data_IF_300564101335
#
_entry.id   IF_300564101335
#
_cell.length_a   1.000
_cell.length_b   1.000
_cell.length_c   1.000
_cell.angle_alpha   90.00
_cell.angle_beta   90.00
_cell.angle_gamma   90.00
#
_symmetry.space_group_name_H-M   'P 1'
#
loop_
_entity.id
_entity.type
_entity.pdbx_description
1 polymer ?
#
# COMPACT_ATOMS: atom_id res chain seq x y z
N UNK A 1 29.26 -6.86 -2.79
CA UNK A 1 28.57 -7.37 -3.88
C UNK A 1 28.99 -6.13 -4.91
N UNK A 2 29.43 -6.68 -5.66
CA UNK A 2 29.85 -5.23 -7.08
C UNK A 2 28.37 -5.43 -7.63
N UNK A 3 27.57 -4.59 -8.02
CA UNK A 3 26.68 -4.19 -9.23
C UNK A 3 26.63 -3.79 -10.44
N UNK A 4 26.61 -4.20 -11.66
CA UNK A 4 26.56 -4.17 -12.35
C UNK A 4 25.66 -3.50 -13.71
N UNK A 5 25.85 -2.57 -14.02
CA UNK A 5 24.82 -1.59 -14.94
C UNK A 5 24.93 -2.26 -16.24
N UNK A 6 23.36 -3.00 -16.52
CA UNK A 6 23.33 -3.27 -17.85
C UNK A 6 22.33 -2.00 -18.55
N UNK A 7 22.66 -2.35 -20.16
CA UNK A 7 21.91 -1.44 -20.85
C UNK A 7 21.68 -2.32 -21.88
N UNK A 8 20.22 -2.40 -22.02
CA UNK A 8 19.66 -3.14 -23.39
C UNK A 8 20.47 -2.62 -24.71
N UNK A 9 20.77 -3.58 -25.81
CA UNK A 9 21.37 -3.22 -26.88
C UNK A 9 20.21 -2.85 -27.97
N UNK A 10 21.03 -2.05 -29.07
CA UNK A 10 20.29 -1.27 -30.43
C UNK A 10 18.80 -2.29 -30.81
N UNK A 11 18.79 -3.55 -30.59
CA UNK A 11 17.60 -4.83 -30.35
C UNK A 11 17.01 -4.85 -29.26
N UNK A 12 17.01 -4.17 -28.18
CA UNK A 12 16.21 -4.54 -27.49
C UNK A 12 16.87 -5.93 -26.57
N UNK A 13 18.17 -6.53 -26.57
CA UNK A 13 18.23 -7.85 -25.88
C UNK A 13 19.56 -7.46 -25.22
N UNK A 14 19.24 -8.05 -23.46
CA UNK A 14 20.33 -7.90 -22.32
C UNK A 14 21.63 -8.81 -22.55
N UNK A 15 22.95 -8.05 -22.59
CA UNK A 15 24.00 -9.00 -22.86
C UNK A 15 24.64 -8.92 -21.39
N UNK A 16 25.13 -9.70 -21.16
CA UNK A 16 26.09 -10.70 -19.98
C UNK A 16 27.36 -9.28 -20.17
N UNK A 17 27.69 -9.10 -18.72
CA UNK A 17 29.03 -8.13 -19.09
C UNK A 17 30.33 -9.24 -18.56
N UNK A 18 30.10 -10.48 -18.27
CA UNK A 18 31.49 -11.11 -18.05
C UNK A 18 31.16 -12.44 -18.79
N UNK A 19 30.02 -12.97 -20.10
CA UNK A 19 30.08 -13.92 -20.78
C UNK A 19 28.83 -13.65 -21.83
N UNK A 20 28.90 -12.58 -22.32
CA UNK A 20 28.73 -12.11 -23.38
C UNK A 20 27.67 -12.99 -24.43
N UNK A 21 26.64 -13.43 -23.32
CA UNK A 21 25.27 -13.95 -23.69
C UNK A 21 24.70 -13.25 -23.43
N UNK A 22 23.42 -13.18 -24.74
CA UNK A 22 22.46 -12.79 -24.78
C UNK A 22 21.47 -13.25 -24.34
N UNK A 23 20.03 -12.17 -24.30
CA UNK A 23 19.27 -12.31 -23.20
C UNK A 23 17.95 -11.38 -23.84
N UNK A 24 16.67 -12.21 -23.92
CA UNK A 24 15.50 -11.12 -24.67
C UNK A 24 14.41 -10.52 -23.57
N UNK A 25 14.78 -11.00 -22.60
CA UNK A 25 14.22 -10.90 -20.85
C UNK A 25 15.20 -10.26 -19.85
N UNK A 26 15.02 -9.25 -18.75
CA UNK A 26 15.54 -8.72 -18.04
C UNK A 26 15.65 -9.99 -16.88
N UNK A 27 14.71 -10.63 -16.57
CA UNK A 27 14.94 -11.64 -15.56
C UNK A 27 15.59 -12.48 -15.51
N UNK A 28 15.91 -13.02 -17.06
CA UNK A 28 16.29 -14.19 -17.31
C UNK A 28 18.06 -13.90 -17.37
N UNK A 29 18.37 -12.56 -17.45
CA UNK A 29 19.45 -12.15 -17.39
C UNK A 29 20.22 -11.72 -15.70
N UNK A 30 19.11 -11.17 -15.35
CA UNK A 30 19.36 -10.93 -13.40
C UNK A 30 20.06 -12.42 -13.12
N UNK A 31 19.10 -13.73 -13.42
CA UNK A 31 18.98 -14.82 -12.85
C UNK A 31 20.53 -15.57 -13.11
N UNK A 32 20.99 -15.05 -14.43
CA UNK A 32 21.96 -15.85 -15.01
C UNK A 32 23.37 -15.07 -13.82
N UNK A 33 22.89 -13.70 -14.07
CA UNK A 33 24.57 -13.43 -13.59
C UNK A 33 24.44 -13.56 -11.70
N UNK A 34 23.47 -13.77 -11.51
CA UNK A 34 23.66 -13.85 -9.84
C UNK A 34 23.99 -15.57 -9.62
N UNK A 35 23.36 -16.55 -10.25
CA UNK A 35 23.88 -17.82 -10.81
C UNK A 35 25.35 -18.00 -11.33
N UNK A 36 25.78 -17.48 -12.01
CA UNK A 36 26.55 -18.03 -12.89
C UNK A 36 27.70 -16.82 -12.49
N UNK A 37 27.34 -15.87 -11.83
CA UNK A 37 28.63 -14.83 -11.46
C UNK A 37 28.82 -13.90 -9.96
N UNK A 38 27.81 -14.55 -9.13
CA UNK A 38 27.31 -13.95 -7.88
C UNK A 38 27.05 -12.20 -7.96
N UNK A 39 26.88 -11.84 -9.23
CA UNK A 39 26.79 -10.91 -9.88
C UNK A 39 25.48 -9.93 -9.38
N UNK A 40 25.10 -8.78 -8.84
CA UNK A 40 23.67 -7.82 -8.32
C UNK A 40 23.74 -7.15 -9.87
N UNK A 41 23.25 -7.64 -10.90
CA UNK A 41 22.90 -6.72 -11.86
C UNK A 41 21.55 -5.71 -11.73
N UNK A 42 21.77 -4.17 -12.16
CA UNK A 42 20.90 -3.33 -11.84
C UNK A 42 20.80 -2.47 -13.53
N UNK A 43 19.42 -2.56 -13.91
CA UNK A 43 18.72 -2.38 -14.92
C UNK A 43 18.40 -0.85 -15.61
N UNK A 44 18.99 0.15 -16.22
CA UNK A 44 18.82 1.25 -16.66
C UNK A 44 17.31 1.30 -17.04
N UNK A 45 16.43 1.11 -17.14
CA UNK A 45 15.48 1.42 -17.97
C UNK A 45 14.88 2.95 -18.52
N UNK A 46 15.13 3.16 -19.92
CA UNK A 46 15.35 4.67 -20.37
C UNK A 46 13.47 4.96 -20.32
N UNK A 47 12.95 4.96 -19.61
CA UNK A 47 11.51 5.88 -18.93
C UNK A 47 11.54 6.89 -19.81
N UNK A 48 11.04 7.06 -20.90
CA UNK A 48 10.85 8.31 -21.37
C UNK A 48 10.16 9.64 -20.92
N UNK A 49 9.99 10.58 -21.10
CA UNK A 49 9.44 11.45 -20.24
C UNK A 49 7.85 11.92 -20.01
N UNK A 50 7.39 11.22 -21.23
CA UNK A 50 5.97 10.80 -21.85
C UNK A 50 5.52 9.60 -20.91
N UNK A 51 6.41 8.88 -20.62
CA UNK A 51 6.23 7.55 -19.75
C UNK A 51 6.03 7.99 -18.23
N UNK A 52 6.87 8.94 -18.02
CA UNK A 52 7.03 9.56 -16.33
C UNK A 52 5.58 10.58 -16.00
N UNK A 53 5.24 10.63 -16.88
CA UNK A 53 3.99 11.82 -16.82
C UNK A 53 3.01 10.92 -16.17
N UNK A 54 2.75 9.87 -17.87
CA UNK A 54 1.24 9.05 -17.54
C UNK A 54 1.62 8.00 -16.56
N UNK A 55 2.23 7.64 -15.60
CA UNK A 55 2.59 6.73 -14.71
C UNK A 55 2.21 7.80 -13.32
N UNK A 56 2.62 8.92 -13.27
CA UNK A 56 2.14 9.94 -12.82
C UNK A 56 0.60 10.06 -12.26
N UNK A 57 -0.02 10.18 -13.65
CA UNK A 57 -1.77 10.28 -14.22
C UNK A 57 -2.03 9.28 -13.64
N UNK A 58 -1.62 8.49 -13.65
CA UNK A 58 -2.13 6.76 -13.30
C UNK A 58 -2.43 6.85 -11.89
N UNK A 59 -1.15 7.18 -11.44
CA UNK A 59 -1.07 7.33 -9.82
C UNK A 59 -2.12 7.94 -8.87
N UNK A 60 -2.39 9.46 -9.46
CA UNK A 60 -3.25 10.26 -8.98
C UNK A 60 -4.60 10.07 -9.47
N UNK A 61 -5.08 9.27 -10.70
CA UNK A 61 -6.10 8.58 -10.74
C UNK A 61 -6.24 7.39 -9.81
N UNK A 62 -5.86 6.70 -9.31
CA UNK A 62 -5.81 5.10 -8.73
C UNK A 62 -6.23 6.29 -7.05
N UNK A 63 -5.32 6.81 -6.94
CA UNK A 63 -5.53 7.57 -5.78
C UNK A 63 -6.95 8.00 -5.32
N UNK A 64 -7.42 8.62 -6.52
CA UNK A 64 -8.78 9.49 -6.39
C UNK A 64 -9.65 8.30 -6.44
N UNK A 65 -9.93 7.71 -7.28
CA UNK A 65 -10.99 6.25 -7.74
C UNK A 65 -10.99 5.33 -5.97
N UNK A 66 -9.80 5.44 -5.51
CA UNK A 66 -9.92 4.78 -3.93
C UNK A 66 -10.38 5.84 -2.90
N UNK A 67 -10.26 6.92 -3.39
CA UNK A 67 -10.86 8.16 -1.71
C UNK A 67 -12.28 8.34 -1.89
N UNK A 68 -12.70 7.86 -3.43
CA UNK A 68 -14.06 8.02 -4.02
C UNK A 68 -14.82 6.16 -3.78
N UNK A 69 -14.01 5.91 -3.64
CA UNK A 69 -14.82 4.72 -2.61
C UNK A 69 -15.09 4.31 -1.34
N UNK A 70 -13.98 4.84 -0.54
CA UNK A 70 -14.03 5.08 0.55
C UNK A 70 -15.08 6.13 1.17
N UNK A 71 -14.70 7.09 0.44
CA UNK A 71 -16.32 8.06 0.64
C UNK A 71 -17.47 7.60 0.44
N UNK A 72 -17.29 7.01 -0.73
CA UNK A 72 -19.23 6.12 -0.90
C UNK A 72 -19.59 5.21 0.04
N UNK A 73 -18.94 4.53 0.71
CA UNK A 73 -18.55 3.25 1.46
C UNK A 73 -19.19 4.15 2.76
N UNK A 74 -18.41 5.06 3.25
CA UNK A 74 -18.29 6.02 4.51
C UNK A 74 -20.61 6.53 4.41
N UNK A 75 -20.66 7.11 3.30
CA UNK A 75 -22.13 7.19 2.87
C UNK A 75 -23.19 6.98 2.98
N UNK A 76 -23.00 5.53 2.33
CA UNK A 76 -23.66 4.12 2.50
C UNK A 76 -23.65 3.75 3.85
N UNK A 77 -23.04 4.45 4.69
CA UNK A 77 -22.73 3.86 5.92
C UNK A 77 -23.48 4.66 6.76
N UNK A 78 -23.57 5.54 6.89
CA UNK A 78 -24.47 6.93 7.41
C UNK A 78 -26.12 6.46 7.05
N UNK A 79 -26.47 5.40 8.16
CA UNK A 79 -28.09 5.21 8.79
C UNK A 79 -27.37 6.19 10.32
N UNK A 80 -27.87 7.34 10.28
CA UNK A 80 -27.72 8.50 11.41
C UNK A 80 -28.10 7.95 12.28
N UNK A 81 -26.86 7.27 13.38
CA UNK A 81 -26.87 7.28 14.72
C UNK A 81 -25.89 8.14 14.78
N UNK A 82 -25.91 9.45 15.30
CA UNK A 82 -25.12 10.39 15.26
C UNK A 82 -24.58 9.14 17.42
N UNK A 83 -23.57 9.40 16.70
CA UNK A 83 -22.40 8.53 18.06
C UNK A 83 -22.33 9.96 18.77
N UNK A 84 -23.05 10.14 19.38
CA UNK A 84 -22.50 11.83 20.32
C UNK A 84 -21.54 11.28 21.12
N UNK A 85 -20.21 11.54 20.51
CA UNK A 85 -18.95 12.03 21.23
C UNK A 85 -19.16 12.51 22.57
N UNK A 86 -19.38 11.74 23.45
CA UNK A 86 -19.49 12.18 24.96
C UNK A 86 -18.17 12.56 24.97
N UNK A 87 -18.13 13.88 25.69
CA UNK A 87 -16.73 14.88 25.90
C UNK A 87 -16.11 13.85 26.92
N UNK A 88 -14.39 13.82 27.04
CA UNK A 88 -14.18 13.04 27.98
C UNK A 88 -14.31 13.60 29.65
N UNK A 89 -15.10 14.71 29.76
CA UNK A 89 -15.66 14.70 31.36
C UNK A 89 -17.01 13.80 31.27
N UNK A 90 -17.10 13.54 30.35
CA UNK A 90 -19.21 12.43 30.76
C UNK A 90 -18.59 11.36 30.46
N UNK A 91 -17.79 10.73 29.72
CA UNK A 91 -17.04 9.50 30.14
C UNK A 91 -16.47 8.98 31.62
N UNK A 92 -16.05 10.00 32.37
CA UNK A 92 -15.24 10.18 33.22
C UNK A 92 -16.56 10.31 34.74
N UNK A 93 -17.42 10.98 34.27
CA UNK A 93 -18.85 10.99 35.64
C UNK A 93 -19.24 9.36 35.19
N UNK A 94 -19.02 8.69 34.38
CA UNK A 94 -19.67 7.23 33.90
C UNK A 94 -18.81 6.35 33.82
N UNK A 95 -17.77 6.29 34.69
CA UNK A 95 -16.72 5.32 35.18
C UNK A 95 -16.46 4.50 33.74
N UNK A 96 -16.39 5.04 32.19
CA UNK A 96 -15.98 4.21 31.42
C UNK A 96 -14.22 4.83 30.88
N UNK A 97 -13.73 5.79 31.74
CA UNK A 97 -12.54 6.34 31.13
C UNK A 97 -11.50 5.35 30.93
N UNK A 98 -11.28 4.00 31.44
CA UNK A 98 -10.46 3.25 32.63
C UNK A 98 -10.89 1.78 31.40
N UNK A 99 -12.10 2.00 30.70
CA UNK A 99 -12.12 0.49 30.09
C UNK A 99 -10.86 1.06 28.51
N UNK A 100 -10.18 -0.32 28.45
CA UNK A 100 -9.04 -0.45 27.62
C UNK A 100 -9.47 -0.70 25.89
N UNK A 101 -10.55 -0.61 25.16
CA UNK A 101 -11.74 0.20 24.33
C UNK A 101 -13.21 0.47 24.89
N UNK A 102 -12.85 1.94 24.69
CA UNK A 102 -14.27 1.78 25.37
C UNK A 102 -15.30 2.49 23.96
N UNK A 103 -15.80 1.26 23.63
CA UNK A 103 -16.96 0.87 22.42
C UNK A 103 -17.78 1.93 23.21
N UNK A 104 -18.02 2.68 21.86
CA UNK A 104 -19.13 4.00 22.45
C UNK A 104 -20.80 3.18 21.66
N UNK A 105 -20.99 2.46 22.88
CA UNK A 105 -22.63 2.11 22.77
C UNK A 105 -23.91 3.41 22.45
N UNK A 106 -24.08 3.43 21.43
CA UNK A 106 -25.61 3.95 21.20
C UNK A 106 -27.10 3.30 22.25
N UNK A 107 -27.85 4.75 22.64
CA UNK A 107 -28.92 4.44 23.50
C UNK A 107 -29.35 2.98 23.22
N UNK A 108 -29.62 2.47 22.70
CA UNK A 108 -30.64 0.98 22.17
C UNK A 108 -29.68 -0.42 22.17
N UNK A 109 -28.12 -0.66 22.77
CA UNK A 109 -28.24 -1.45 23.35
C UNK A 109 -28.04 -1.86 24.43
N UNK A 110 -29.27 -2.34 24.88
CA UNK A 110 -29.72 -2.99 26.31
C UNK A 110 -28.93 -3.79 26.45
N UNK A 111 -27.84 -3.92 27.55
CA UNK A 111 -27.23 -4.80 28.62
C UNK A 111 -27.80 -5.19 29.12
N UNK A 112 -28.74 -6.14 29.64
CA UNK A 112 -29.08 -7.11 30.73
C UNK A 112 -27.45 -7.55 31.07
N UNK A 113 -26.75 -7.15 32.19
CA UNK A 113 -26.29 -7.89 33.12
C UNK A 113 -25.65 -6.46 33.88
N UNK A 114 -26.43 -6.51 35.15
CA UNK A 114 -25.96 -5.94 36.19
C UNK A 114 -25.39 -6.97 36.67
N UNK A 115 -23.92 -7.20 36.59
CA UNK A 115 -23.26 -8.19 37.75
C UNK A 115 -23.66 -7.99 39.25
N UNK A 116 -24.37 -8.98 39.79
CA UNK A 116 -24.21 -9.59 41.17
C UNK A 116 -23.08 -9.20 41.96
N UNK A 117 -23.61 -8.36 43.17
CA UNK A 117 -23.53 -8.85 44.64
C UNK A 117 -24.36 -9.21 44.97
#
# INVERSE_FOLDING_TARGET
MEHVLVTADENGEYLCPQCEVKYTRQESLRMHCTRKHGLAITFKVKRTAAEKSEQSRQRKAKWSEKQAAIRALVSLSTVEEKCDAFSRRDARKRGVHEAKDPIVYTKMSSIQNAGLE
#
